data_IF_073740485983
#
_entry.id   IF_073740485983
#
_cell.length_a   1.000
_cell.length_b   1.000
_cell.length_c   1.000
_cell.angle_alpha   90.00
_cell.angle_beta   90.00
_cell.angle_gamma   90.00
#
_symmetry.space_group_name_H-M   'P 1'
#
loop_
_entity.id
_entity.type
_entity.pdbx_description
1 polymer ?
#
# COMPACT_ATOMS: atom_id res chain seq x y z
N UNK A 1 17.14 10.09 63.44
CA UNK A 1 16.21 8.59 63.77
C UNK A 1 14.97 8.80 64.83
N UNK A 2 14.20 8.10 64.70
CA UNK A 2 13.55 7.22 64.11
C UNK A 2 11.72 7.33 63.59
N UNK A 3 11.34 7.92 62.54
CA UNK A 3 9.40 7.67 61.73
C UNK A 3 8.38 8.05 62.99
N UNK A 4 7.65 8.12 62.68
CA UNK A 4 5.80 8.49 62.70
C UNK A 4 5.73 9.55 62.29
N UNK A 5 5.25 10.04 61.46
CA UNK A 5 3.36 9.81 61.19
C UNK A 5 3.21 9.75 59.72
N UNK A 6 2.67 8.34 59.23
CA UNK A 6 1.13 7.89 59.06
C UNK A 6 0.04 8.91 58.84
N UNK A 7 -0.22 9.20 57.73
CA UNK A 7 -1.60 9.88 57.70
C UNK A 7 -1.72 10.71 56.38
N UNK A 8 -2.28 10.42 54.74
CA UNK A 8 -1.86 11.41 53.81
C UNK A 8 -1.86 10.85 52.33
N UNK A 9 -3.32 9.28 52.98
CA UNK A 9 -3.85 9.01 51.67
C UNK A 9 -4.80 10.05 51.20
N UNK A 10 -4.18 11.16 49.91
CA UNK A 10 -5.85 11.26 48.90
C UNK A 10 -4.88 11.46 47.63
N UNK A 11 -4.25 10.57 47.04
CA UNK A 11 -4.94 10.14 45.93
C UNK A 11 -5.04 11.75 44.77
N UNK A 12 -4.06 12.04 44.75
CA UNK A 12 -4.20 13.09 43.23
C UNK A 12 -2.91 12.53 42.62
N UNK A 13 -2.62 12.08 41.48
CA UNK A 13 -2.16 11.54 40.60
C UNK A 13 -3.04 10.79 39.13
N UNK A 14 -3.78 12.01 38.80
CA UNK A 14 -4.51 11.91 37.82
C UNK A 14 -4.03 12.57 36.70
N UNK A 15 -2.93 11.64 35.77
CA UNK A 15 -2.58 11.92 34.77
C UNK A 15 -1.77 10.88 34.05
N UNK A 16 -3.04 10.59 32.87
CA UNK A 16 -3.04 10.62 31.83
C UNK A 16 -2.42 9.35 31.45
N UNK A 17 -3.72 8.47 31.00
CA UNK A 17 -4.06 7.56 30.57
C UNK A 17 -3.76 7.93 28.94
N UNK A 18 -2.45 7.92 28.14
CA UNK A 18 -2.14 8.31 26.95
C UNK A 18 -2.99 6.98 26.38
N UNK A 19 -4.16 7.38 25.85
CA UNK A 19 -4.68 6.61 24.74
C UNK A 19 -3.88 7.04 23.18
N UNK A 20 -2.92 6.47 22.94
CA UNK A 20 -2.13 6.77 21.93
C UNK A 20 -3.01 6.79 20.42
N UNK A 21 -3.43 7.10 20.25
CA UNK A 21 -4.58 6.78 19.01
C UNK A 21 -3.17 6.65 17.94
N UNK A 22 -2.27 5.42 17.87
CA UNK A 22 -1.55 5.93 16.56
C UNK A 22 -2.24 6.07 15.69
N UNK A 23 -2.14 7.20 14.91
CA UNK A 23 -2.63 8.06 13.90
C UNK A 23 -1.49 7.13 12.33
N UNK A 24 -2.40 5.75 11.84
CA UNK A 24 -1.40 5.42 11.05
C UNK A 24 -1.56 6.32 9.76
N UNK A 25 -0.88 7.03 9.47
CA UNK A 25 -0.78 8.11 8.33
C UNK A 25 -1.25 7.15 6.90
N UNK A 26 -2.62 7.79 6.58
CA UNK A 26 -3.17 6.53 5.30
C UNK A 26 -2.47 6.55 4.38
N UNK A 27 -1.16 5.94 3.92
CA UNK A 27 -0.34 5.94 2.62
C UNK A 27 -1.83 5.65 2.16
N UNK A 28 -2.33 5.72 1.03
CA UNK A 28 -2.82 5.51 -0.09
C UNK A 28 -2.76 3.97 -0.40
N UNK A 29 -3.04 2.99 -0.62
CA UNK A 29 -2.39 1.58 -0.60
C UNK A 29 -2.47 1.42 -1.92
N UNK A 30 -0.96 1.34 -2.57
CA UNK A 30 -0.88 1.11 -3.50
C UNK A 30 -1.08 -0.29 -4.26
N UNK A 31 -2.02 -0.50 -5.00
CA UNK A 31 -2.94 -2.01 -5.30
C UNK A 31 -1.81 -3.21 -5.56
N UNK A 32 -2.34 -4.51 -5.44
CA UNK A 32 -1.42 -5.09 -5.70
C UNK A 32 -1.01 -5.13 -7.70
N UNK A 33 -2.04 -4.68 -8.56
CA UNK A 33 -1.40 -4.16 -9.95
C UNK A 33 -0.60 -3.16 -10.20
N UNK A 34 -0.81 -2.41 -9.17
CA UNK A 34 0.22 -1.36 -9.51
C UNK A 34 1.36 -2.04 -9.59
N UNK A 35 1.37 -2.40 -8.49
CA UNK A 35 2.90 -2.92 -7.92
C UNK A 35 3.82 -3.88 -8.70
N UNK A 36 2.39 -5.03 -9.31
CA UNK A 36 3.24 -6.04 -10.86
C UNK A 36 3.29 -4.97 -11.82
N UNK A 37 2.40 -4.22 -12.19
CA UNK A 37 2.42 -2.85 -13.18
C UNK A 37 4.36 -2.44 -13.38
N UNK A 38 4.51 -1.79 -12.08
CA UNK A 38 5.53 -0.90 -11.56
C UNK A 38 7.01 -2.23 -11.75
N UNK A 39 6.43 -3.22 -11.14
CA UNK A 39 7.76 -4.07 -11.12
C UNK A 39 8.15 -4.77 -12.57
N UNK A 40 7.52 -5.05 -13.28
CA UNK A 40 7.31 -6.45 -14.50
C UNK A 40 7.21 -5.75 -15.38
N UNK A 41 6.35 -4.82 -15.68
CA UNK A 41 6.52 -4.35 -17.16
C UNK A 41 7.69 -2.69 -17.21
N UNK A 42 8.71 -2.49 -16.31
CA UNK A 42 9.55 -1.49 -16.30
C UNK A 42 10.96 -2.25 -16.95
N UNK A 43 10.98 -3.31 -16.96
CA UNK A 43 12.11 -4.68 -16.57
C UNK A 43 13.09 -4.17 -18.12
N UNK A 44 12.28 -4.35 -19.45
CA UNK A 44 12.98 -3.50 -20.66
C UNK A 44 13.01 -2.77 -21.16
N UNK A 45 12.03 -1.44 -20.61
CA UNK A 45 11.69 -0.34 -21.65
C UNK A 45 11.55 0.74 -20.20
N UNK A 46 11.35 2.02 -20.73
CA UNK A 46 10.60 3.02 -19.46
C UNK A 46 9.28 2.33 -19.25
N UNK A 47 8.30 2.83 -18.24
CA UNK A 47 7.46 2.48 -17.89
C UNK A 47 6.05 3.41 -18.46
N UNK A 48 5.46 3.17 -19.31
CA UNK A 48 4.07 3.30 -20.20
C UNK A 48 3.23 4.16 -18.77
N UNK A 49 2.95 5.73 -19.32
CA UNK A 49 1.72 5.72 -18.23
C UNK A 49 0.26 4.91 -18.92
N UNK A 50 -0.58 4.25 -17.76
CA UNK A 50 -1.76 3.87 -18.55
C UNK A 50 -2.42 4.30 -19.37
N UNK A 51 -2.61 6.05 -19.41
CA UNK A 51 -3.52 7.07 -20.23
C UNK A 51 -2.91 7.35 -21.13
N UNK A 52 -2.08 6.40 -21.73
CA UNK A 52 -1.25 6.43 -22.92
C UNK A 52 -2.45 5.57 -24.14
N UNK A 53 -2.79 4.48 -23.55
CA UNK A 53 -3.50 3.13 -24.64
C UNK A 53 -4.84 3.07 -24.09
N UNK A 54 -5.64 2.54 -25.09
CA UNK A 54 -7.27 2.21 -24.72
C UNK A 54 -7.33 1.05 -24.22
N UNK A 55 -8.41 0.46 -23.15
CA UNK A 55 -8.52 -0.83 -22.63
C UNK A 55 -7.90 -1.90 -23.57
N UNK A 56 -8.27 -2.05 -24.70
CA UNK A 56 -8.33 -3.13 -25.43
C UNK A 56 -6.87 -3.17 -26.01
N UNK A 57 -6.27 -2.08 -26.32
CA UNK A 57 -4.98 -1.99 -26.45
C UNK A 57 -4.07 -2.58 -25.43
N UNK A 58 -4.60 -1.81 -23.99
CA UNK A 58 -3.70 -2.80 -22.93
C UNK A 58 -3.95 -4.33 -22.82
N UNK A 59 -4.76 -4.19 -23.22
CA UNK A 59 -6.07 -6.35 -23.15
C UNK A 59 -4.11 -6.99 -24.18
N UNK A 60 -4.34 -6.33 -25.35
CA UNK A 60 -2.95 -6.88 -26.57
C UNK A 60 -1.83 -6.87 -26.08
N UNK A 61 -1.40 -5.94 -25.21
CA UNK A 61 0.12 -5.70 -24.67
C UNK A 61 0.21 -6.56 -23.64
N UNK A 62 -0.49 -6.38 -22.75
CA UNK A 62 -0.55 -7.61 -21.39
C UNK A 62 -0.01 -9.33 -21.48
N UNK A 63 -1.00 -9.04 -22.82
CA UNK A 63 -1.08 -10.61 -23.36
C UNK A 63 0.24 -11.04 -24.12
N UNK A 64 0.24 -10.37 -25.11
CA UNK A 64 1.84 -10.11 -25.90
C UNK A 64 3.29 -9.87 -25.49
N UNK A 65 3.29 -9.54 -24.68
CA UNK A 65 4.80 -8.64 -23.53
C UNK A 65 4.29 -9.91 -22.28
N UNK A 66 3.56 -10.18 -21.70
CA UNK A 66 3.17 -10.83 -20.39
C UNK A 66 3.70 -11.78 -20.25
N UNK A 67 3.92 -13.05 -21.09
CA UNK A 67 4.80 -13.80 -21.76
C UNK A 67 6.06 -13.99 -21.45
N UNK A 68 6.82 -12.70 -22.00
CA UNK A 68 8.11 -12.46 -21.48
C UNK A 68 8.93 -12.22 -20.30
N UNK A 69 7.95 -11.66 -19.90
CA UNK A 69 8.13 -11.61 -18.06
C UNK A 69 8.18 -12.71 -17.35
N UNK A 70 7.15 -13.82 -17.70
CA UNK A 70 6.64 -14.90 -17.08
C UNK A 70 5.60 -14.50 -16.39
N UNK A 71 4.59 -13.34 -16.81
CA UNK A 71 3.61 -13.27 -16.04
C UNK A 71 2.50 -14.22 -16.20
N UNK A 72 1.98 -14.85 -14.65
CA UNK A 72 0.69 -15.56 -14.59
C UNK A 72 -0.26 -15.52 -14.89
N UNK A 73 -1.08 -16.01 -15.22
CA UNK A 73 -2.69 -15.34 -15.90
C UNK A 73 -3.45 -14.52 -14.32
N UNK A 74 -3.11 -15.18 -13.51
CA UNK A 74 -3.33 -13.96 -12.68
C UNK A 74 -2.27 -12.49 -12.03
N UNK A 75 -1.55 -12.88 -12.06
CA UNK A 75 -0.74 -11.49 -12.55
C UNK A 75 -1.30 -10.05 -13.78
N UNK A 76 -1.25 -11.25 -15.01
CA UNK A 76 -1.76 -10.45 -15.76
C UNK A 76 -3.30 -9.76 -15.43
N UNK A 77 -4.33 -10.42 -15.35
CA UNK A 77 -5.32 -9.94 -14.62
C UNK A 77 -5.40 -8.84 -13.72
N UNK A 78 -4.44 -8.84 -12.86
CA UNK A 78 -4.16 -7.83 -11.88
C UNK A 78 -3.71 -6.71 -12.38
N UNK A 79 -2.93 -6.64 -13.31
CA UNK A 79 -2.08 -5.35 -14.15
C UNK A 79 -3.13 -4.79 -15.09
N UNK A 80 -4.20 -5.70 -15.38
CA UNK A 80 -5.16 -5.16 -16.30
C UNK A 80 -5.92 -4.53 -15.86
N UNK A 81 -6.43 -4.80 -14.80
CA UNK A 81 -7.25 -4.19 -13.99
C UNK A 81 -6.73 -2.82 -13.68
N UNK A 82 -5.74 -2.80 -12.98
CA UNK A 82 -5.40 -1.60 -12.87
C UNK A 82 -4.60 -0.45 -13.77
N UNK A 83 -4.42 -1.20 -15.11
CA UNK A 83 -4.51 0.20 -16.38
C UNK A 83 -5.46 0.57 -16.77
N UNK A 84 -6.89 -0.77 -16.66
CA UNK A 84 -8.28 0.10 -17.15
C UNK A 84 -8.53 1.21 -16.25
N UNK A 85 -8.61 0.66 -14.63
CA UNK A 85 -8.81 1.45 -13.65
C UNK A 85 -8.16 2.76 -14.07
N UNK A 86 -7.02 3.47 -14.37
CA UNK A 86 -6.30 4.43 -14.48
C UNK A 86 -5.83 5.20 -16.45
N UNK A 87 -7.10 4.86 -16.61
CA UNK A 87 -6.91 5.48 -18.35
C UNK A 87 -7.35 6.64 -18.39
#
# INVERSE_FOLDING_TARGET
MRKFFISGLLLIFTLNLACGTNVSKVTPEVSSGEKLYRSKCRTCHTLIEPKKFKDEEWKTFVEKYGSRVHLSVEEKEKILKYLVENN
#
